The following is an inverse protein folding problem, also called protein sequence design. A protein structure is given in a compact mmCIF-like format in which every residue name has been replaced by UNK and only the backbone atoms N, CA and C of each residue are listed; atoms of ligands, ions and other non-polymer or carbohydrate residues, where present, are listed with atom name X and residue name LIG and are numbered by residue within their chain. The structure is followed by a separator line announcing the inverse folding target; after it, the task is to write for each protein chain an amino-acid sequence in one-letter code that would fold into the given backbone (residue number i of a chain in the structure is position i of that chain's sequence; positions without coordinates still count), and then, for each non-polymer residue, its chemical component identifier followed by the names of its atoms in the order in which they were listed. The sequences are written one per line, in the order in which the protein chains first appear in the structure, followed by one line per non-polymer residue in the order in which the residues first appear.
data_IF_130542068481
#
_entry.id   IF_130542068481
#
_cell.length_a   1.000
_cell.length_b   1.000
_cell.length_c   1.000
_cell.angle_alpha   90.00
_cell.angle_beta   90.00
_cell.angle_gamma   90.00
#
_symmetry.space_group_name_H-M   'P 1'
#
loop_
_entity.id
_entity.type
_entity.pdbx_description
1 polymer ?
#
# COMPACT_ATOMS: atom_id res chain seq x y z
N UNK A 1 -4.07 26.33 -0.73
CA UNK A 1 -5.12 25.67 -0.14
C UNK A 1 -6.25 25.50 -1.74
N UNK A 2 -7.00 24.45 -2.00
CA UNK A 2 -7.98 24.38 -2.51
C UNK A 2 -9.45 24.82 -1.67
N UNK A 3 -9.97 25.72 -1.98
CA UNK A 3 -11.28 26.08 -1.61
C UNK A 3 -12.02 25.66 -2.25
N UNK A 4 -12.92 24.60 -2.38
CA UNK A 4 -14.61 24.65 -2.65
C UNK A 4 -15.50 25.36 -2.21
N UNK A 5 -15.98 25.73 -3.13
CA UNK A 5 -17.30 27.15 -2.59
C UNK A 5 -18.46 25.85 -3.12
N UNK A 6 -19.41 25.55 -1.98
CA UNK A 6 -20.26 24.85 -2.71
C UNK A 6 -21.69 25.87 -2.24
N UNK A 7 -22.59 26.59 -3.63
CA UNK A 7 -23.69 27.48 -3.00
C UNK A 7 -24.90 26.35 -3.04
N UNK A 8 -25.36 25.97 -1.98
CA UNK A 8 -26.85 24.97 -1.84
C UNK A 8 -28.32 26.11 -1.26
N UNK A 9 -29.03 25.86 -2.57
CA UNK A 9 -29.99 26.67 -2.70
C UNK A 9 -31.07 25.59 -1.93
N UNK A 10 -31.88 26.14 -1.08
CA UNK A 10 -33.43 25.96 -0.44
C UNK A 10 -34.16 26.80 -0.36
N UNK A 11 -35.58 26.48 0.21
CA UNK A 11 -36.60 27.12 0.16
C UNK A 11 -37.57 26.72 1.13
N UNK A 12 -37.96 27.67 1.87
CA UNK A 12 -38.95 27.15 2.86
C UNK A 12 -40.38 28.24 2.33
N UNK A 13 -42.20 27.75 2.88
CA UNK A 13 -42.79 28.02 2.62
C UNK A 13 -42.98 28.61 4.35
N UNK A 14 -43.88 30.10 4.06
CA UNK A 14 -43.51 30.97 5.27
C UNK A 14 -45.12 30.95 5.91
N UNK A 15 -45.52 31.50 6.95
CA UNK A 15 -46.92 31.15 7.29
C UNK A 15 -48.43 31.88 6.30
N UNK A 16 -47.72 32.67 5.27
CA UNK A 16 -48.56 33.24 4.30
C UNK A 16 -48.54 32.72 2.71
N UNK A 17 -48.00 31.51 2.78
CA UNK A 17 -47.85 29.98 2.03
C UNK A 17 -47.10 30.54 0.66
N UNK A 18 -46.52 31.62 1.17
CA UNK A 18 -44.98 32.26 0.21
C UNK A 18 -43.84 31.36 0.03
N UNK A 19 -43.01 30.63 -0.89
CA UNK A 19 -41.72 30.19 -1.44
C UNK A 19 -40.50 31.24 -1.09
N UNK A 20 -40.18 31.51 0.33
CA UNK A 20 -39.22 31.78 0.68
C UNK A 20 -37.97 31.33 0.06
N UNK A 21 -36.92 31.83 -1.18
CA UNK A 21 -35.55 30.72 -1.18
C UNK A 21 -34.70 31.29 -0.20
N UNK A 22 -33.73 30.68 -0.09
CA UNK A 22 -32.36 31.03 0.66
C UNK A 22 -31.25 30.23 0.02
N UNK A 23 -30.03 30.68 0.49
CA UNK A 23 -28.83 30.06 0.00
C UNK A 23 -27.83 30.56 0.84
N UNK A 24 -26.92 29.83 1.06
CA UNK A 24 -25.52 29.82 2.41
C UNK A 24 -24.86 29.03 1.11
N UNK A 25 -23.28 29.29 2.02
CA UNK A 25 -22.24 28.89 1.02
C UNK A 25 -21.39 28.01 2.28
N UNK A 26 -21.07 27.19 1.81
CA UNK A 26 -20.16 26.37 1.92
C UNK A 26 -18.81 26.00 1.39
N UNK A 27 -18.10 26.29 2.60
CA UNK A 27 -16.66 26.29 2.44
C UNK A 27 -15.79 25.03 2.93
N UNK A 28 -15.89 24.01 2.14
CA UNK A 28 -15.37 22.54 2.41
C UNK A 28 -13.88 22.87 2.44
N UNK A 29 -12.77 22.48 3.65
CA UNK A 29 -11.31 22.46 3.40
C UNK A 29 -10.96 21.39 4.24
N UNK A 30 -9.91 20.67 3.16
CA UNK A 30 -9.14 19.53 3.78
C UNK A 30 -8.29 20.28 5.09
N UNK A 31 -8.35 19.58 6.05
CA UNK A 31 -7.69 19.57 7.08
C UNK A 31 -6.76 17.77 7.69
N UNK A 32 -6.81 17.02 6.93
CA UNK A 32 -6.34 15.90 7.34
C UNK A 32 -4.85 15.88 6.97
N UNK A 33 -3.69 15.09 7.13
CA UNK A 33 -2.68 15.31 6.46
C UNK A 33 -2.43 13.61 5.65
N UNK A 34 -1.69 14.10 4.69
CA UNK A 34 -1.11 12.50 4.53
C UNK A 34 -0.75 10.95 5.14
N UNK A 35 -0.92 10.56 4.66
CA UNK A 35 -0.87 8.90 5.50
C UNK A 35 0.46 8.72 4.37
N UNK A 36 1.56 7.60 5.34
CA UNK A 36 3.06 7.49 4.89
C UNK A 36 2.94 6.28 5.57
N UNK A 37 2.87 5.50 4.31
CA UNK A 37 3.51 3.66 4.69
C UNK A 37 4.92 3.18 4.74
N UNK A 38 5.44 3.60 5.72
CA UNK A 38 6.82 3.93 6.44
C UNK A 38 7.04 3.37 7.64
N UNK A 39 7.99 2.21 8.08
CA UNK A 39 8.48 1.75 9.31
C UNK A 39 9.86 3.07 9.96
N UNK A 40 10.44 2.19 10.91
CA UNK A 40 11.32 2.80 11.21
C UNK A 40 12.59 2.76 10.53
N UNK A 41 12.81 1.70 9.70
CA UNK A 41 13.87 1.58 8.82
C UNK A 41 13.43 0.82 7.74
N UNK A 42 14.02 0.97 6.44
CA UNK A 42 14.24 0.84 5.48
C UNK A 42 15.71 0.06 4.77
N UNK A 43 15.83 -0.86 4.06
CA UNK A 43 17.30 -1.64 3.85
C UNK A 43 17.34 -1.79 2.54
N UNK A 44 18.43 -1.55 1.79
CA UNK A 44 18.70 -1.54 0.74
C UNK A 44 20.30 -2.46 0.71
N UNK A 45 20.83 -2.96 -0.61
CA UNK A 45 22.15 -3.24 -1.10
C UNK A 45 22.80 -2.33 -1.33
N UNK A 46 23.97 -2.01 -1.21
CA UNK A 46 24.86 -1.20 -1.92
C UNK A 46 25.13 -1.27 -3.36
N UNK A 47 24.87 -0.03 -4.16
CA UNK A 47 25.06 -0.05 -5.37
C UNK A 47 23.56 -0.18 -6.15
N UNK A 48 22.65 -0.16 -5.01
CA UNK A 48 21.01 0.27 -5.59
C UNK A 48 20.63 1.30 -6.32
N UNK A 49 20.24 0.59 -7.38
CA UNK A 49 19.44 1.96 -7.79
C UNK A 49 18.17 2.28 -8.00
N UNK A 50 17.58 2.09 -7.03
CA UNK A 50 16.15 2.53 -6.56
C UNK A 50 16.10 3.90 -5.92
N UNK A 51 14.73 4.16 -6.31
CA UNK A 51 14.54 5.53 -5.95
C UNK A 51 13.52 5.10 -4.74
N UNK A 52 14.25 5.80 -3.75
CA UNK A 52 13.41 5.75 -2.19
C UNK A 52 12.04 6.49 -2.36
N UNK A 53 12.13 7.72 -3.01
CA UNK A 53 10.21 8.15 -2.89
C UNK A 53 9.58 7.46 -3.77
N UNK A 54 9.58 6.74 -4.53
CA UNK A 54 8.74 5.95 -5.10
C UNK A 54 8.43 4.51 -4.48
N UNK A 55 9.30 4.36 -3.68
CA UNK A 55 8.91 2.87 -3.11
C UNK A 55 8.19 3.04 -1.89
N UNK A 56 8.58 4.10 -1.31
CA UNK A 56 7.98 4.26 -0.03
C UNK A 56 6.42 5.09 -0.49
N UNK A 57 5.63 4.44 -0.17
CA UNK A 57 4.06 4.52 -0.52
C UNK A 57 3.77 5.92 0.43
N UNK A 58 2.72 7.22 -0.13
CA UNK A 58 2.18 7.59 0.39
C UNK A 58 1.11 8.43 0.23
N UNK A 59 -0.12 8.49 0.58
CA UNK A 59 -1.27 9.13 0.04
C UNK A 59 -2.23 9.76 1.04
N UNK A 60 -3.40 10.37 0.15
CA UNK A 60 -4.42 11.52 0.98
C UNK A 60 -5.65 11.00 1.07
N UNK A 61 -6.57 11.47 1.10
CA UNK A 61 -8.09 11.07 1.41
C UNK A 61 -8.94 11.96 0.54
N UNK A 62 -8.48 13.49 -0.01
CA UNK A 62 -8.67 14.61 -0.72
C UNK A 62 -7.60 15.04 -1.76
N UNK A 63 -6.30 14.67 -1.72
CA UNK A 63 -5.14 14.86 -2.78
C UNK A 63 -4.92 13.59 -3.14
N UNK A 64 -5.03 13.53 -4.36
CA UNK A 64 -4.46 12.53 -5.47
C UNK A 64 -3.42 11.97 -5.81
N UNK A 65 -2.56 12.94 -5.54
CA UNK A 65 -0.83 13.21 -5.58
C UNK A 65 -0.50 13.92 -4.39
N UNK A 66 -0.11 13.99 -3.40
CA UNK A 66 0.42 14.48 -2.24
C UNK A 66 1.60 14.79 -2.50
N UNK A 67 2.73 15.87 -2.54
CA UNK A 67 4.24 16.07 -2.77
C UNK A 67 4.85 15.01 -1.86
N UNK A 68 5.44 14.31 -2.45
CA UNK A 68 6.41 13.37 -1.27
C UNK A 68 7.71 13.51 -1.61
N UNK A 69 8.55 13.71 -0.46
CA UNK A 69 9.95 14.00 -0.65
C UNK A 69 10.75 13.01 0.84
N UNK A 70 12.11 13.00 0.74
CA UNK A 70 12.94 12.30 1.44
C UNK A 70 13.92 13.72 1.93
N UNK A 71 14.20 13.98 2.74
CA UNK A 71 14.44 14.68 3.48
C UNK A 71 15.88 14.46 4.20
N UNK A 72 17.19 14.67 4.10
CA UNK A 72 18.76 14.27 4.45
C UNK A 72 19.52 13.21 3.79
N UNK A 73 20.65 13.63 3.66
CA UNK A 73 21.72 12.77 3.05
C UNK A 73 21.90 11.76 2.97
N UNK A 74 22.30 10.62 1.96
CA UNK A 74 22.55 9.25 1.74
C UNK A 74 23.13 9.07 0.57
N UNK A 75 23.94 7.66 0.75
CA UNK A 75 24.73 7.52 -0.28
C UNK A 75 24.79 5.92 -1.03
N UNK A 76 23.59 5.59 -1.60
CA UNK A 76 23.29 4.39 -2.04
C UNK A 76 24.80 3.21 -2.32
N UNK A 77 26.13 3.82 -2.83
CA UNK A 77 27.06 3.10 -2.84
C UNK A 77 27.98 2.86 -1.90
N UNK A 78 27.77 3.44 -0.59
CA UNK A 78 28.61 3.23 0.54
C UNK A 78 27.44 2.76 1.85
N UNK A 79 28.45 1.75 2.04
CA UNK A 79 27.85 1.13 3.37
C UNK A 79 27.67 2.43 4.76
N UNK A 80 26.67 2.07 4.97
CA UNK A 80 26.10 2.86 6.31
C UNK A 80 24.92 2.98 6.81
N UNK A 81 24.55 3.94 7.94
CA UNK A 81 23.52 4.01 8.43
C UNK A 81 22.95 5.94 7.87
N UNK A 82 21.74 5.54 7.06
CA UNK A 82 21.80 6.96 7.35
C UNK A 82 20.27 7.64 7.71
N UNK A 83 20.31 8.69 9.08
CA UNK A 83 19.15 9.31 9.47
C UNK A 83 18.10 10.27 8.48
N UNK A 84 17.02 10.03 8.29
CA UNK A 84 15.95 10.30 6.90
C UNK A 84 15.30 10.95 7.71
N UNK A 85 14.35 11.84 6.65
CA UNK A 85 12.66 12.30 7.40
C UNK A 85 12.01 12.03 5.74
N UNK A 86 11.04 11.25 6.07
CA UNK A 86 10.05 11.32 5.12
C UNK A 86 8.57 12.32 4.93
N UNK A 87 8.80 13.28 3.76
CA UNK A 87 7.55 14.26 4.21
C UNK A 87 6.99 14.12 3.20
N UNK A 88 5.17 14.58 4.05
CA UNK A 88 4.24 14.02 2.43
C UNK A 88 3.57 15.69 3.30
N UNK A 89 2.86 15.99 1.65
CA UNK A 89 2.57 17.39 1.82
C UNK A 89 0.99 17.39 1.14
N UNK A 90 -0.08 17.76 0.93
CA UNK A 90 -1.44 18.11 0.15
C UNK A 90 -1.22 18.97 -0.51
N UNK A 91 -1.80 19.36 -1.19
CA UNK A 91 -2.48 20.30 -2.18
C UNK A 91 -3.10 21.79 -0.86
N UNK A 92 -3.61 21.10 0.36
CA UNK A 92 -4.62 21.77 1.22
C UNK A 92 -3.27 22.49 2.40
N UNK A 93 -1.97 21.70 1.92
CA UNK A 93 -1.15 22.76 2.84
C UNK A 93 -0.77 21.85 3.90
N UNK A 94 -1.70 20.42 4.51
CA UNK A 94 -0.96 19.50 5.43
C UNK A 94 0.04 18.62 5.43
N UNK A 95 0.98 18.06 6.52
CA UNK A 95 1.80 17.73 6.14
C UNK A 95 1.77 16.77 7.29
N UNK A 96 2.56 15.57 6.79
CA UNK A 96 3.23 14.21 7.70
C UNK A 96 5.06 14.09 8.05
N UNK A 97 5.26 13.95 8.57
CA UNK A 97 6.25 13.90 8.61
C UNK A 97 7.03 12.27 9.30
N UNK A 98 7.65 11.28 8.61
CA UNK A 98 8.06 10.59 9.73
C UNK A 98 9.92 10.17 9.15
N UNK A 99 10.22 9.92 10.50
CA UNK A 99 11.89 10.07 10.55
C UNK A 99 12.23 8.54 10.30
N UNK A 100 12.88 8.07 9.82
CA UNK A 100 13.80 6.19 9.42
C UNK A 100 15.24 6.05 9.18
N UNK A 101 15.52 5.16 9.57
CA UNK A 101 17.18 5.12 9.36
C UNK A 101 17.20 3.98 8.30
N UNK A 102 17.61 4.55 6.69
CA UNK A 102 18.34 3.67 5.95
C UNK A 102 19.52 2.80 6.19
N UNK A 103 19.17 1.95 6.03
CA UNK A 103 20.94 0.73 6.21
C UNK A 103 20.58 0.29 4.71
N UNK A 104 22.18 1.47 4.15
CA UNK A 104 23.02 1.06 2.73
C UNK A 104 23.75 -0.60 3.56
N UNK A 105 23.83 -1.46 2.48
CA UNK A 105 24.69 -2.74 3.45
C UNK A 105 24.94 -3.81 2.30
N UNK A 106 26.01 -4.48 2.86
CA UNK A 106 26.61 -5.43 1.81
C UNK A 106 26.00 -6.18 1.36
N UNK A 107 25.84 -6.98 0.20
CA UNK A 107 24.64 -8.25 -0.05
C UNK A 107 25.65 -9.60 0.94
N UNK A 108 25.42 -9.73 1.38
CA UNK A 108 25.56 -11.04 2.40
C UNK A 108 26.08 -11.79 1.41
N UNK A 109 27.14 -12.28 1.14
CA UNK A 109 27.21 -13.68 0.01
C UNK A 109 26.71 -14.90 0.65
N UNK A 110 25.70 -14.69 -0.49
CA UNK A 110 24.78 -16.11 -0.37
C UNK A 110 25.57 -17.06 0.01
N UNK A 111 26.21 -17.53 1.07
CA UNK A 111 26.70 -18.85 1.59
C UNK A 111 25.61 -19.99 1.42
N UNK A 112 26.33 -20.04 -0.11
CA UNK A 112 24.90 -21.50 -0.58
C UNK A 112 25.70 -22.34 0.10
N UNK A 113 25.42 -22.62 1.65
CA UNK A 113 25.20 -23.89 2.32
C UNK A 113 24.30 -24.97 1.64
N UNK A 114 24.61 -24.74 0.61
CA UNK A 114 24.15 -26.33 -0.28
C UNK A 114 23.62 -27.55 0.88
N UNK A 115 23.88 -27.18 1.77
CA UNK A 115 23.69 -28.54 2.97
C UNK A 115 22.39 -28.35 3.46
N UNK A 116 21.28 -27.60 3.33
CA UNK A 116 20.35 -27.82 3.55
C UNK A 116 19.76 -28.89 2.48
N UNK A 117 19.55 -29.93 3.21
CA UNK A 117 18.72 -31.27 2.35
C UNK A 117 17.18 -30.36 1.90
N UNK A 118 17.30 -30.50 0.61
CA UNK A 118 16.09 -29.98 0.17
C UNK A 118 14.90 -30.26 0.68
N UNK A 119 14.21 -29.50 1.18
CA UNK A 119 13.06 -29.70 2.28
C UNK A 119 12.06 -30.52 1.05
N UNK A 120 11.78 -31.90 1.58
CA UNK A 120 10.99 -32.31 0.96
C UNK A 120 9.69 -31.51 0.58
N UNK A 121 9.61 -31.57 -1.08
CA UNK A 121 8.23 -31.27 -1.65
C UNK A 121 7.22 -31.84 -1.53
N UNK A 122 6.53 -30.75 -0.73
CA UNK A 122 5.17 -31.45 -0.75
C UNK A 122 4.50 -31.15 -1.84
N UNK A 123 3.72 -32.05 -2.35
CA UNK A 123 2.94 -32.14 -3.53
C UNK A 123 1.49 -31.68 -3.10
N UNK A 124 0.62 -30.86 -3.78
CA UNK A 124 -0.37 -30.68 -4.00
C UNK A 124 -1.69 -31.68 -3.53
N UNK A 125 -1.18 -32.79 -4.39
CA UNK A 125 -1.94 -34.02 -4.21
C UNK A 125 -2.23 -34.81 -2.63
N UNK A 126 -0.84 -34.46 -2.15
CA UNK A 126 -0.67 -34.91 -0.71
C UNK A 126 -1.04 -34.13 0.35
N UNK A 127 -1.35 -33.22 -0.26
CA UNK A 127 -2.50 -31.84 1.12
C UNK A 127 -3.88 -32.75 0.72
N UNK A 128 -4.20 -32.98 -0.23
CA UNK A 128 -5.63 -33.08 -0.84
C UNK A 128 -5.91 -34.02 0.02
N UNK A 129 -4.96 -35.27 -0.38
CA UNK A 129 -5.15 -37.31 0.19
C UNK A 129 -5.15 -36.83 1.94
N UNK A 130 -4.37 -35.63 2.39
CA UNK A 130 -4.26 -36.12 4.28
C UNK A 130 -5.11 -34.97 4.59
N UNK A 131 -6.23 -33.78 3.95
CA UNK A 131 -6.95 -32.97 4.60
C UNK A 131 -8.26 -32.73 4.05
N UNK A 132 -8.65 -33.48 3.13
CA UNK A 132 -9.40 -33.72 1.74
C UNK A 132 -10.59 -34.37 3.00
N UNK A 133 -11.42 -33.65 3.51
CA UNK A 133 -12.78 -34.69 4.19
C UNK A 133 -14.43 -34.18 3.61
N UNK A 134 -15.47 -35.23 4.27
CA UNK A 134 -16.95 -34.38 3.92
C UNK A 134 -16.99 -32.82 4.35
N UNK A 135 -16.37 -32.52 5.50
CA UNK A 135 -16.28 -31.22 6.33
C UNK A 135 -15.25 -30.22 5.89
N UNK A 136 -14.50 -30.30 4.78
CA UNK A 136 -13.67 -29.38 4.20
C UNK A 136 -13.53 -29.00 2.58
N UNK A 137 -13.01 -28.02 2.69
CA UNK A 137 -12.98 -27.34 1.23
C UNK A 137 -11.78 -27.21 1.30
N UNK A 138 -10.92 -27.54 -0.07
CA UNK A 138 -9.38 -27.10 -0.45
C UNK A 138 -9.56 -25.97 -0.99
N UNK A 139 -8.85 -24.70 -1.06
CA UNK A 139 -8.79 -23.53 -1.76
C UNK A 139 -7.58 -22.77 -2.18
N UNK A 140 -6.95 -22.01 -2.84
CA UNK A 140 -5.70 -21.33 -3.36
C UNK A 140 -5.98 -20.10 -2.82
N UNK A 141 -5.02 -19.31 -1.87
CA UNK A 141 -5.04 -17.94 -1.66
C UNK A 141 -3.49 -17.16 -3.28
N UNK A 142 -4.23 -16.46 -3.86
CA UNK A 142 -3.78 -16.32 -5.04
C UNK A 142 -3.39 -14.72 -5.32
N UNK A 143 -2.24 -14.04 -5.62
CA UNK A 143 -1.57 -12.80 -5.55
C UNK A 143 -1.46 -12.36 -7.25
N UNK A 144 -1.39 -11.30 -8.02
CA UNK A 144 -0.74 -10.85 -8.46
C UNK A 144 1.08 -11.75 -9.11
N UNK A 145 1.81 -11.79 -8.11
CA UNK A 145 2.88 -12.18 -7.92
C UNK A 145 3.31 -13.89 -8.14
N UNK A 146 2.14 -14.29 -8.33
CA UNK A 146 1.71 -15.79 -9.43
C UNK A 146 1.97 -15.66 -10.39
N UNK A 147 2.07 -14.62 -11.54
CA UNK A 147 2.21 -14.84 -12.70
C UNK A 147 1.04 -15.42 -13.11
N UNK A 148 1.10 -15.65 -14.47
CA UNK A 148 -0.32 -16.61 -14.93
C UNK A 148 -0.72 -17.16 -14.46
N UNK A 149 -1.93 -17.76 -14.31
CA UNK A 149 -2.04 -18.82 -13.15
C UNK A 149 -3.08 -19.56 -14.29
N UNK A 150 -3.42 -21.20 -14.50
CA UNK A 150 -4.07 -22.13 -15.09
C UNK A 150 -5.22 -22.35 -14.60
N UNK A 151 -5.95 -22.02 -14.59
CA UNK A 151 -7.25 -22.17 -13.59
C UNK A 151 -7.75 -23.73 -13.90
N UNK A 152 -7.65 -24.14 -14.94
CA UNK A 152 -8.01 -25.87 -15.62
C UNK A 152 -7.25 -26.83 -14.55
N UNK A 153 -6.31 -26.45 -14.78
CA UNK A 153 -4.81 -27.31 -13.98
C UNK A 153 -5.32 -26.96 -12.85
N UNK A 154 -5.51 -25.98 -12.19
CA UNK A 154 -5.95 -25.92 -10.43
C UNK A 154 -6.70 -26.65 -10.67
N UNK A 155 -8.32 -26.59 -10.84
CA UNK A 155 -9.20 -27.54 -10.27
C UNK A 155 -9.13 -28.76 -10.75
N UNK A 156 -8.01 -29.12 -12.10
CA UNK A 156 -7.92 -30.94 -12.16
C UNK A 156 -6.51 -31.11 -11.15
N UNK A 157 -6.63 -30.34 -10.66
CA UNK A 157 -5.49 -30.87 -8.66
C UNK A 157 -6.70 -31.06 -7.68
N UNK A 158 -7.94 -30.43 -7.44
CA UNK A 158 -8.53 -30.76 -6.62
C UNK A 158 -9.18 -29.42 -6.02
N UNK A 159 -8.47 -28.22 -6.34
CA UNK A 159 -8.72 -26.98 -5.78
C UNK A 159 -10.25 -26.69 -6.07
N UNK A 160 -10.88 -26.47 -5.25
CA UNK A 160 -12.54 -25.91 -4.91
C UNK A 160 -12.87 -24.12 -5.01
N UNK A 161 -12.00 -24.05 -4.52
CA UNK A 161 -12.60 -22.29 -4.38
C UNK A 161 -10.64 -21.48 -4.41
N UNK A 162 -11.18 -20.16 -5.19
CA UNK A 162 -9.69 -19.68 -5.49
C UNK A 162 -9.98 -18.39 -4.17
N UNK A 163 -9.54 -17.63 -3.52
CA UNK A 163 -9.35 -16.41 -3.30
C UNK A 163 -8.23 -15.55 -3.61
N UNK A 164 -8.64 -14.10 -4.39
CA UNK A 164 -7.81 -13.71 -5.49
C UNK A 164 -7.03 -12.42 -4.70
N UNK A 165 -6.62 -11.76 -4.14
CA UNK A 165 -5.31 -10.44 -3.74
C UNK A 165 -5.74 -9.85 -5.22
N UNK A 166 -6.39 -8.28 -5.04
CA UNK A 166 -6.35 -7.50 -5.99
C UNK A 166 -5.73 -6.34 -5.39
N UNK A 167 -4.59 -6.33 -5.18
CA UNK A 167 -3.84 -5.28 -4.80
C UNK A 167 -4.45 -3.77 -4.85
#
# INVERSE_FOLDING_TARGET
SLQEYGQLTSSYINEDNIKIPYSYELNIKDTTPPVVWLGSSYTVNVGSKINLTEKIMCGDNYDDNPECIIEGEYDMDKEGTYPLTFKATDSSGNITEKKFNLYVVKPKPSTGNNNSKPSPKTYFSDIVEKHKNEDTEIGLDLSEWQGTVDFEKIKAAGVEFVILRVG
#
